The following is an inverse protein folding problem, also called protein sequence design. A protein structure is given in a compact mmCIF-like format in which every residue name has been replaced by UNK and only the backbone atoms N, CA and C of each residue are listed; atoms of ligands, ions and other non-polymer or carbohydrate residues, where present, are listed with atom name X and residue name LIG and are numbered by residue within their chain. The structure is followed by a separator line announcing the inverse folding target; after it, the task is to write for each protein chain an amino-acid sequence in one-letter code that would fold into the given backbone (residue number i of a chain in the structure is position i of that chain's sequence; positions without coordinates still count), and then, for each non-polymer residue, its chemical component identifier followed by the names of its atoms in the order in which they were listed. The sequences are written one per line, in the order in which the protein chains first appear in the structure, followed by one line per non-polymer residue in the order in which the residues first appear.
data_IF_882099309906
#
_entry.id   IF_882099309906
#
_cell.length_a   1.000
_cell.length_b   1.000
_cell.length_c   1.000
_cell.angle_alpha   90.00
_cell.angle_beta   90.00
_cell.angle_gamma   90.00
#
_symmetry.space_group_name_H-M   'P 1'
#
loop_
_entity.id
_entity.type
_entity.pdbx_description
1 polymer ?
#
# COMPACT_ATOMS: atom_id res chain seq x y z
N UNK A 1 -63.29 3.45 -58.37
CA UNK A 1 -61.58 3.71 -58.61
C UNK A 1 -61.12 3.78 -57.03
N UNK A 2 -61.10 2.86 -56.18
CA UNK A 2 -60.98 3.26 -54.86
C UNK A 2 -59.84 2.47 -54.19
N UNK A 3 -58.60 3.28 -53.57
CA UNK A 3 -58.02 2.98 -53.05
C UNK A 3 -58.39 2.07 -51.84
N UNK A 4 -57.79 0.61 -51.73
CA UNK A 4 -57.61 0.31 -50.06
C UNK A 4 -56.18 -0.17 -49.85
N UNK A 5 -55.66 0.67 -48.69
CA UNK A 5 -54.30 0.09 -48.20
C UNK A 5 -55.24 -1.11 -47.11
N UNK A 6 -54.07 -2.37 -47.37
CA UNK A 6 -53.96 -3.24 -46.66
C UNK A 6 -52.79 -2.86 -45.75
N UNK A 7 -52.85 -3.49 -44.31
CA UNK A 7 -51.55 -3.61 -43.33
C UNK A 7 -50.85 -4.52 -43.38
N UNK A 8 -49.69 -4.34 -43.47
CA UNK A 8 -48.90 -5.67 -43.47
C UNK A 8 -48.30 -5.90 -41.86
N UNK A 9 -49.22 -7.15 -41.22
CA UNK A 9 -48.25 -7.59 -39.80
C UNK A 9 -46.96 -7.63 -39.99
N UNK A 10 -45.86 -6.73 -39.26
CA UNK A 10 -44.83 -6.93 -38.59
C UNK A 10 -44.33 -8.58 -38.63
N UNK A 11 -43.34 -9.28 -38.82
CA UNK A 11 -42.74 -10.36 -38.22
C UNK A 11 -41.87 -9.83 -37.06
N UNK A 12 -42.05 -10.59 -35.94
CA UNK A 12 -40.74 -10.13 -34.92
C UNK A 12 -39.35 -10.90 -35.66
N UNK A 13 -38.69 -10.14 -35.52
CA UNK A 13 -37.50 -10.58 -35.47
C UNK A 13 -36.66 -10.94 -34.30
N UNK A 14 -36.30 -12.40 -34.72
CA UNK A 14 -35.92 -12.40 -33.12
C UNK A 14 -34.65 -12.42 -33.36
N UNK A 15 -34.44 -12.12 -32.03
CA UNK A 15 -32.88 -11.21 -31.44
C UNK A 15 -32.29 -12.53 -32.19
N UNK A 16 -30.84 -12.67 -33.02
CA UNK A 16 -29.39 -13.84 -32.89
C UNK A 16 -28.58 -12.49 -31.85
N UNK A 17 -29.26 -11.92 -30.45
CA UNK A 17 -28.09 -11.98 -29.58
C UNK A 17 -27.89 -12.50 -28.47
N UNK A 18 -28.15 -14.27 -28.91
CA UNK A 18 -27.85 -14.95 -27.36
C UNK A 18 -26.28 -15.78 -27.65
N UNK A 19 -25.46 -15.39 -28.63
CA UNK A 19 -23.95 -15.85 -28.77
C UNK A 19 -23.18 -14.87 -28.24
N UNK A 20 -23.07 -13.71 -28.20
CA UNK A 20 -21.97 -13.34 -28.10
C UNK A 20 -21.67 -12.37 -26.39
N UNK A 21 -23.16 -12.55 -25.97
CA UNK A 21 -23.28 -11.70 -24.74
C UNK A 21 -22.90 -13.10 -23.20
N UNK A 22 -23.18 -14.07 -23.68
CA UNK A 22 -22.92 -14.93 -22.52
C UNK A 22 -21.61 -15.29 -22.10
N UNK A 23 -20.76 -14.78 -23.03
CA UNK A 23 -18.98 -14.47 -22.53
C UNK A 23 -19.01 -13.52 -20.82
N UNK A 24 -19.71 -12.60 -21.25
CA UNK A 24 -19.68 -10.76 -20.89
C UNK A 24 -20.93 -11.22 -19.73
N UNK A 25 -22.05 -12.33 -19.63
CA UNK A 25 -22.73 -12.75 -18.56
C UNK A 25 -21.96 -13.65 -17.39
N UNK A 26 -21.49 -14.71 -17.96
CA UNK A 26 -20.56 -15.23 -16.94
C UNK A 26 -19.09 -14.57 -16.27
N UNK A 27 -18.85 -13.73 -17.22
CA UNK A 27 -17.53 -12.68 -16.40
C UNK A 27 -18.35 -11.41 -15.34
N UNK A 28 -19.58 -11.26 -15.15
CA UNK A 28 -20.24 -10.02 -14.48
C UNK A 28 -20.73 -11.06 -13.41
N UNK A 29 -21.11 -12.80 -13.60
CA UNK A 29 -21.01 -13.62 -12.89
C UNK A 29 -19.87 -14.19 -11.72
N UNK A 30 -18.88 -14.04 -12.57
CA UNK A 30 -18.09 -14.23 -11.43
C UNK A 30 -17.45 -12.94 -10.86
N UNK A 31 -17.72 -11.51 -11.03
CA UNK A 31 -17.17 -10.78 -10.77
C UNK A 31 -18.03 -10.41 -9.12
N UNK A 32 -19.67 -10.92 -9.41
CA UNK A 32 -20.55 -10.75 -7.92
C UNK A 32 -19.84 -12.17 -7.37
N UNK A 33 -19.54 -12.97 -8.16
CA UNK A 33 -19.40 -14.36 -6.44
C UNK A 33 -17.81 -14.04 -6.02
N UNK A 34 -17.23 -13.10 -6.70
CA UNK A 34 -15.50 -12.91 -5.97
C UNK A 34 -15.61 -11.51 -4.92
N UNK A 35 -16.72 -10.81 -5.16
CA UNK A 35 -17.35 -9.47 -4.58
C UNK A 35 -18.11 -9.58 -3.38
N UNK A 36 -18.71 -11.19 -3.50
CA UNK A 36 -19.21 -11.34 -2.28
C UNK A 36 -18.63 -12.17 -0.98
N UNK A 37 -17.77 -12.93 -1.68
CA UNK A 37 -16.69 -13.44 -1.08
C UNK A 37 -15.73 -12.63 -0.40
N UNK A 38 -15.17 -11.47 -0.79
CA UNK A 38 -14.56 -10.53 -0.40
C UNK A 38 -15.28 -9.54 0.59
N UNK A 39 -16.38 -9.77 0.16
CA UNK A 39 -17.67 -8.27 1.24
C UNK A 39 -17.54 -9.67 2.43
N UNK A 40 -17.87 -11.18 2.58
CA UNK A 40 -18.23 -11.53 3.83
C UNK A 40 -16.92 -11.78 4.53
N UNK A 41 -15.58 -11.64 3.88
CA UNK A 41 -14.50 -12.14 4.57
C UNK A 41 -13.74 -10.54 5.30
N UNK A 42 -14.50 -8.87 4.76
CA UNK A 42 -14.25 -7.80 5.12
C UNK A 42 -15.48 -7.76 6.03
N UNK A 43 -16.35 -8.20 6.08
CA UNK A 43 -17.85 -8.48 7.39
C UNK A 43 -17.58 -8.98 8.43
N UNK A 44 -16.27 -10.03 8.52
CA UNK A 44 -16.28 -10.37 9.37
C UNK A 44 -17.29 -11.99 10.02
N UNK A 45 -17.83 -12.57 8.80
CA UNK A 45 -18.55 -13.95 8.96
C UNK A 45 -17.92 -14.93 9.00
N UNK A 46 -17.06 -15.26 9.62
CA UNK A 46 -16.02 -16.34 9.80
C UNK A 46 -16.04 -16.91 11.47
N UNK A 47 -15.42 -18.33 11.52
CA UNK A 47 -15.74 -18.66 12.50
C UNK A 47 -15.20 -18.02 13.82
N UNK A 48 -14.36 -17.18 13.48
CA UNK A 48 -13.09 -16.37 14.38
C UNK A 48 -13.88 -15.25 14.99
N UNK A 49 -15.27 -14.92 14.91
CA UNK A 49 -15.51 -13.87 15.42
C UNK A 49 -16.22 -13.76 16.59
N UNK A 50 -15.35 -14.25 17.97
CA UNK A 50 -15.49 -14.78 19.21
C UNK A 50 -14.54 -14.98 20.14
N UNK A 51 -13.69 -13.86 20.36
CA UNK A 51 -13.06 -12.71 21.36
C UNK A 51 -13.15 -11.66 21.37
N UNK A 52 -14.28 -11.10 21.79
CA UNK A 52 -13.90 -9.73 22.51
C UNK A 52 -14.25 -9.95 23.86
N UNK A 53 -13.19 -10.41 24.89
CA UNK A 53 -13.09 -10.64 26.12
C UNK A 53 -12.95 -9.44 27.07
N UNK A 54 -14.16 -8.75 27.66
CA UNK A 54 -14.46 -7.68 28.30
C UNK A 54 -13.44 -7.94 29.79
N UNK A 55 -12.54 -6.87 30.12
CA UNK A 55 -11.94 -7.30 31.45
C UNK A 55 -11.45 -6.24 31.82
N UNK A 56 -12.81 -5.36 32.75
CA UNK A 56 -12.66 -4.79 33.55
C UNK A 56 -12.23 -5.19 34.80
N UNK A 57 -11.26 -4.81 35.03
CA UNK A 57 -10.72 -5.05 37.11
C UNK A 57 -9.37 -3.69 37.14
N UNK A 58 -9.70 -3.09 38.06
CA UNK A 58 -8.90 -2.60 39.15
C UNK A 58 -9.16 -2.74 40.77
N UNK A 59 -8.58 -2.73 41.22
CA UNK A 59 -7.19 -2.92 42.36
C UNK A 59 -7.16 -4.24 42.75
N UNK A 60 -6.40 -4.26 43.53
CA UNK A 60 -5.94 -4.57 44.78
C UNK A 60 -4.46 -5.86 45.11
N UNK A 61 -3.32 -5.22 45.53
CA UNK A 61 -2.07 -5.49 45.24
C UNK A 61 -1.57 -6.79 46.03
N UNK A 62 -0.14 -7.30 45.69
CA UNK A 62 0.94 -7.78 46.03
C UNK A 62 0.49 -9.06 46.89
N UNK A 63 1.90 -10.22 46.35
CA UNK A 63 2.02 -11.31 46.68
C UNK A 63 3.33 -11.65 46.00
N UNK A 64 4.37 -11.33 46.32
CA UNK A 64 5.58 -12.17 46.26
C UNK A 64 6.04 -13.32 46.07
N UNK A 65 7.34 -13.06 45.36
CA UNK A 65 8.27 -14.07 45.53
C UNK A 65 8.16 -15.42 44.67
N UNK A 66 9.43 -15.44 43.80
CA UNK A 66 10.11 -16.63 43.75
C UNK A 66 10.25 -16.92 42.00
N UNK A 67 11.27 -16.65 41.72
CA UNK A 67 12.07 -17.73 40.28
C UNK A 67 11.78 -18.68 39.26
N UNK A 68 11.60 -18.19 38.30
CA UNK A 68 12.15 -18.83 37.02
C UNK A 68 12.65 -17.85 35.76
N UNK A 69 14.23 -17.39 35.68
CA UNK A 69 14.40 -16.71 34.58
C UNK A 69 14.10 -17.94 33.50
N UNK A 70 12.60 -17.74 32.37
CA UNK A 70 12.43 -17.72 31.35
C UNK A 70 13.54 -17.39 30.33
N UNK A 71 14.54 -17.46 29.46
CA UNK A 71 14.79 -16.83 28.27
C UNK A 71 13.91 -15.97 27.78
N UNK A 72 13.62 -14.86 27.64
CA UNK A 72 12.98 -13.69 27.01
C UNK A 72 13.79 -13.89 25.99
N UNK A 73 13.35 -14.19 24.41
CA UNK A 73 13.84 -14.00 23.29
C UNK A 73 14.69 -12.40 23.51
N UNK A 74 15.91 -12.36 23.87
CA UNK A 74 16.84 -11.24 23.28
C UNK A 74 16.05 -10.60 22.17
N UNK A 75 16.11 -9.12 22.72
CA UNK A 75 15.80 -8.27 21.65
C UNK A 75 16.84 -8.43 21.62
N UNK A 76 17.50 -8.19 19.93
CA UNK A 76 18.67 -8.02 19.79
C UNK A 76 18.41 -6.87 19.47
N UNK A 77 19.78 -6.00 20.60
CA UNK A 77 19.84 -4.84 20.36
C UNK A 77 20.37 -4.37 19.00
N UNK A 78 19.77 -4.02 17.42
CA UNK A 78 20.19 -3.71 16.62
C UNK A 78 20.64 -2.80 17.03
N UNK A 79 21.89 -2.32 16.66
CA UNK A 79 22.79 -1.02 17.17
C UNK A 79 21.47 0.29 16.63
N UNK A 80 21.27 1.30 17.38
CA UNK A 80 20.19 2.39 16.73
C UNK A 80 21.26 2.87 15.67
N UNK A 81 20.58 2.44 14.14
CA UNK A 81 21.34 3.40 13.25
C UNK A 81 21.23 4.50 13.70
N UNK A 82 22.41 5.39 13.38
CA UNK A 82 22.05 7.02 13.00
C UNK A 82 21.29 6.81 11.50
N UNK A 83 20.45 7.37 11.85
CA UNK A 83 19.00 7.89 10.83
C UNK A 83 19.90 9.48 9.99
N UNK A 84 20.33 10.27 10.63
CA UNK A 84 21.18 11.21 10.16
C UNK A 84 22.82 11.04 8.82
N UNK A 85 23.13 10.31 9.32
CA UNK A 85 23.82 9.51 8.77
C UNK A 85 24.05 9.59 7.32
N UNK A 86 22.86 8.95 6.64
CA UNK A 86 22.76 8.92 4.69
C UNK A 86 22.15 10.77 4.54
N UNK A 87 22.58 10.96 3.01
CA UNK A 87 22.26 12.40 2.63
C UNK A 87 20.83 11.67 1.83
N UNK A 88 19.63 12.00 2.11
CA UNK A 88 18.16 11.67 1.27
C UNK A 88 18.27 12.76 0.57
N UNK A 89 17.64 12.51 -1.04
CA UNK A 89 17.06 13.14 -1.94
C UNK A 89 15.51 12.83 -2.32
N UNK A 90 14.57 13.49 -1.99
CA UNK A 90 13.18 13.41 -2.35
C UNK A 90 12.54 13.80 -3.49
N UNK A 91 12.37 13.25 -4.22
CA UNK A 91 11.91 13.59 -5.64
C UNK A 91 10.17 13.23 -6.09
N UNK A 92 9.53 14.53 -6.28
CA UNK A 92 8.17 14.03 -6.60
C UNK A 92 7.91 13.48 -8.24
N UNK A 93 7.58 12.19 -7.79
CA UNK A 93 7.26 11.28 -9.24
C UNK A 93 5.84 10.99 -9.09
N UNK A 94 4.74 11.71 -8.47
CA UNK A 94 3.28 11.54 -8.34
C UNK A 94 2.60 12.48 -9.79
N UNK A 95 3.12 13.91 -9.68
CA UNK A 95 2.79 15.05 -10.51
C UNK A 95 1.75 15.69 -9.43
N UNK A 96 1.54 15.37 -8.09
CA UNK A 96 1.19 16.01 -7.06
C UNK A 96 1.76 17.59 -6.41
N UNK A 97 1.63 18.80 -6.66
CA UNK A 97 2.41 19.75 -6.50
C UNK A 97 2.29 19.82 -4.60
N UNK A 98 3.60 19.67 -3.77
CA UNK A 98 3.93 19.63 -2.52
C UNK A 98 4.13 18.87 -2.04
N UNK A 99 4.10 17.36 -2.81
CA UNK A 99 4.15 15.83 -2.05
C UNK A 99 5.61 15.51 -1.95
N UNK A 100 6.77 15.70 -3.06
CA UNK A 100 7.89 16.01 -2.19
C UNK A 100 8.12 16.63 -1.03
N UNK A 101 7.89 17.62 -1.07
CA UNK A 101 8.10 18.39 0.41
C UNK A 101 7.25 18.33 1.38
N UNK A 102 5.99 17.67 1.04
CA UNK A 102 6.01 16.96 2.61
C UNK A 102 6.19 15.84 3.21
N UNK A 103 6.70 14.52 2.08
CA UNK A 103 7.50 13.72 3.00
C UNK A 103 8.75 14.14 2.96
N UNK A 104 9.49 15.07 2.32
CA UNK A 104 10.96 15.56 3.41
C UNK A 104 10.75 16.12 4.85
N UNK A 105 9.46 16.72 5.15
CA UNK A 105 9.09 17.48 6.23
C UNK A 105 9.37 16.32 7.47
N UNK A 106 8.41 14.94 6.61
CA UNK A 106 7.88 13.75 7.46
C UNK A 106 8.86 13.08 7.75
N UNK A 107 10.29 12.60 7.09
CA UNK A 107 11.40 12.57 7.11
C UNK A 107 12.37 12.94 7.83
N UNK A 108 12.41 14.90 8.07
CA UNK A 108 13.33 15.22 9.07
C UNK A 108 12.65 14.98 10.39
N UNK A 109 11.23 14.92 10.63
CA UNK A 109 10.27 14.88 11.89
C UNK A 109 10.72 13.24 12.49
N UNK A 110 11.51 12.03 11.45
CA UNK A 110 12.03 10.97 11.63
C UNK A 110 13.31 10.87 12.21
N UNK A 111 14.27 11.89 11.79
CA UNK A 111 15.16 12.15 12.33
C UNK A 111 16.52 11.68 11.15
N UNK A 112 16.11 12.29 9.72
CA UNK A 112 16.87 11.88 8.35
C UNK A 112 17.02 13.38 8.37
N UNK A 113 18.29 13.56 7.31
CA UNK A 113 18.91 14.53 6.87
C UNK A 113 18.40 14.52 5.26
N UNK A 114 17.50 15.87 5.06
CA UNK A 114 17.67 15.49 3.69
C UNK A 114 18.18 16.64 2.92
N UNK A 115 19.28 16.11 1.88
CA UNK A 115 19.88 17.16 1.03
C UNK A 115 19.10 17.35 -0.49
N UNK A 116 18.26 17.28 -0.49
CA UNK A 116 17.33 18.23 -1.55
C UNK A 116 15.81 17.66 -1.79
N UNK A 117 15.15 18.21 -2.60
CA UNK A 117 13.74 18.20 -2.91
C UNK A 117 13.46 18.73 -4.75
N UNK A 118 13.19 17.79 -4.89
CA UNK A 118 13.06 17.78 -6.77
C UNK A 118 11.79 17.24 -7.18
N UNK A 119 12.03 17.25 -8.56
CA UNK A 119 11.32 16.33 -9.35
C UNK A 119 11.67 15.02 -9.59
N UNK A 120 11.14 14.15 -9.96
CA UNK A 120 11.24 12.91 -10.93
C UNK A 120 12.05 12.89 -12.43
N UNK A 121 12.11 12.20 -12.59
CA UNK A 121 12.44 12.43 -14.42
C UNK A 121 11.22 12.48 -14.99
N UNK A 122 9.72 11.50 -14.46
CA UNK A 122 8.52 11.22 -14.97
C UNK A 122 7.73 11.44 -13.63
N UNK A 123 6.41 11.32 -13.70
CA UNK A 123 5.26 11.28 -13.08
C UNK A 123 4.59 10.22 -12.44
N UNK A 124 5.34 8.71 -13.02
CA UNK A 124 4.39 7.90 -13.11
C UNK A 124 4.35 6.64 -12.28
N UNK A 125 4.92 7.36 -11.11
CA UNK A 125 5.04 6.77 -9.92
C UNK A 125 3.54 6.46 -8.91
N UNK A 126 3.13 5.26 -8.93
CA UNK A 126 1.81 4.73 -8.04
C UNK A 126 2.22 4.96 -6.33
N UNK A 127 3.58 4.04 -6.31
CA UNK A 127 4.01 3.42 -4.83
C UNK A 127 5.29 4.26 -4.85
N UNK A 128 5.84 4.83 -3.88
CA UNK A 128 6.63 5.56 -3.47
C UNK A 128 7.97 4.25 -3.53
N UNK A 129 8.91 4.85 -4.51
CA UNK A 129 10.11 3.75 -4.53
C UNK A 129 11.09 4.20 -3.63
N UNK A 130 12.30 3.65 -3.05
CA UNK A 130 13.07 4.04 -2.70
C UNK A 130 14.22 3.23 -2.89
N UNK A 131 15.56 4.04 -3.12
CA UNK A 131 16.63 3.52 -4.05
C UNK A 131 17.94 4.09 -2.65
N UNK A 132 18.57 2.95 -2.56
CA UNK A 132 20.19 3.27 -1.78
C UNK A 132 21.14 2.92 -3.02
N UNK A 133 22.51 3.73 -2.30
CA UNK A 133 23.82 3.56 -2.46
C UNK A 133 23.86 2.25 -1.75
N UNK A 134 24.63 1.40 -2.54
CA UNK A 134 25.31 0.16 -1.82
C UNK A 134 25.93 0.02 0.00
N UNK A 135 26.67 1.03 -0.13
CA UNK A 135 27.32 1.36 1.29
C UNK A 135 25.96 1.78 2.65
N UNK A 136 24.47 2.18 1.93
CA UNK A 136 23.94 2.33 2.73
C UNK A 136 22.82 1.58 2.84
N UNK A 137 22.60 0.62 2.18
CA UNK A 137 21.66 -0.94 1.83
C UNK A 137 21.37 -1.41 3.81
N UNK A 138 21.79 -0.83 4.95
CA UNK A 138 21.87 -1.09 6.18
C UNK A 138 20.51 -0.10 6.51
N UNK A 139 20.52 0.73 5.94
CA UNK A 139 18.95 1.46 6.38
C UNK A 139 17.77 1.27 5.50
N UNK A 140 17.66 0.51 5.15
CA UNK A 140 16.24 -0.24 3.99
C UNK A 140 15.43 -0.52 4.66
N UNK A 141 15.55 -1.26 5.84
CA UNK A 141 14.56 -2.00 6.84
C UNK A 141 14.28 -0.60 7.46
N UNK A 142 14.59 -0.11 8.52
CA UNK A 142 14.19 1.51 9.27
C UNK A 142 13.69 2.52 8.10
N UNK A 143 14.28 2.88 6.82
CA UNK A 143 13.36 3.59 6.16
C UNK A 143 12.15 3.25 5.50
N UNK A 144 12.18 1.94 5.17
CA UNK A 144 10.81 1.49 4.94
C UNK A 144 9.86 0.77 5.57
N UNK A 145 10.40 1.00 6.82
CA UNK A 145 9.35 1.07 7.76
C UNK A 145 8.72 1.98 8.11
N UNK A 146 9.50 3.50 8.38
CA UNK A 146 9.03 4.69 8.65
C UNK A 146 8.50 5.27 7.28
N UNK A 147 8.25 4.94 5.88
CA UNK A 147 7.78 5.37 5.09
C UNK A 147 6.36 4.54 4.55
N UNK A 148 6.18 3.40 5.71
CA UNK A 148 5.16 2.46 5.38
C UNK A 148 4.23 2.96 6.05
N UNK A 149 4.47 3.55 7.01
CA UNK A 149 3.05 3.99 7.91
C UNK A 149 1.94 5.11 7.57
N UNK A 150 3.31 6.03 6.73
CA UNK A 150 1.83 6.72 5.54
C UNK A 150 2.00 6.70 4.03
N UNK A 151 2.99 5.74 3.72
CA UNK A 151 3.05 5.56 1.94
C UNK A 151 2.87 4.42 1.53
N UNK A 152 2.32 4.09 0.20
CA UNK A 152 3.01 3.08 -0.44
C UNK A 152 4.19 2.68 -0.96
N UNK A 153 5.04 1.86 -0.09
CA UNK A 153 6.17 2.01 -0.30
C UNK A 153 7.15 0.93 -1.37
N UNK A 154 7.83 0.65 -1.95
CA UNK A 154 8.59 -0.36 -2.65
C UNK A 154 10.06 -0.09 -2.53
N UNK A 155 11.17 -0.79 -2.31
CA UNK A 155 12.80 -0.69 -2.41
C UNK A 155 12.76 -1.27 -3.86
N UNK A 156 13.54 -0.73 -4.62
CA UNK A 156 14.08 -0.91 -5.75
C UNK A 156 14.89 -1.47 -5.62
N UNK A 157 15.67 -2.57 -6.71
CA UNK A 157 16.93 -3.44 -6.28
C UNK A 157 17.94 -2.88 -7.10
N UNK A 158 17.60 -1.46 -8.04
CA UNK A 158 18.90 -0.67 -8.76
C UNK A 158 19.20 0.19 -7.53
N UNK A 159 20.96 -0.38 -7.10
CA UNK A 159 21.50 0.52 -6.56
C UNK A 159 21.74 2.39 -7.37
N UNK A 160 21.85 3.55 -6.49
CA UNK A 160 21.81 4.30 -6.89
C UNK A 160 23.72 4.26 -6.97
N UNK A 161 24.29 4.77 -8.29
CA UNK A 161 26.01 4.78 -8.33
C UNK A 161 27.09 5.52 -7.25
N UNK A 162 27.93 5.03 -6.91
CA UNK A 162 28.53 5.40 -5.99
C UNK A 162 29.19 6.82 -6.07
N UNK A 163 28.97 7.35 -7.15
CA UNK A 163 29.31 8.92 -7.25
C UNK A 163 27.87 9.75 -6.92
N UNK A 164 27.23 9.35 -7.05
CA UNK A 164 25.77 9.94 -6.42
C UNK A 164 25.89 11.39 -5.73
N UNK A 165 25.83 11.89 -5.67
CA UNK A 165 25.74 13.38 -4.81
C UNK A 165 24.84 12.90 -3.30
N UNK A 166 23.59 12.07 -3.44
CA UNK A 166 22.80 11.37 -2.68
C UNK A 166 23.23 10.05 -2.07
N UNK A 167 22.83 9.14 -1.03
CA UNK A 167 22.98 8.33 -0.37
C UNK A 167 21.76 7.07 -0.31
N UNK A 168 20.96 8.19 -0.20
CA UNK A 168 19.13 7.08 -0.30
C UNK A 168 18.42 8.34 -1.37
N UNK A 169 18.23 7.70 -2.14
CA UNK A 169 16.54 8.50 -3.10
C UNK A 169 15.44 7.86 -2.91
N UNK A 170 14.57 8.97 -2.73
CA UNK A 170 12.70 8.73 -2.60
C UNK A 170 12.17 8.97 -3.68
N UNK A 171 11.20 8.43 -4.21
CA UNK A 171 10.72 9.09 -5.44
C UNK A 171 9.36 8.60 -4.91
N UNK A 172 8.74 10.07 -4.94
CA UNK A 172 6.67 10.15 -4.48
C UNK A 172 6.31 9.47 -5.18
N UNK A 173 5.44 8.62 -4.34
CA UNK A 173 4.50 8.08 -5.79
C UNK A 173 3.03 8.62 -5.13
N UNK A 174 1.82 8.66 -5.62
CA UNK A 174 0.54 9.30 -5.75
C UNK A 174 -0.19 8.19 -4.67
N UNK A 175 0.30 7.28 -3.95
CA UNK A 175 -0.37 6.29 -3.10
C UNK A 175 0.35 5.80 -1.77
#
# INVERSE_FOLDING_TARGET
MDEQQTPTAGSPIYQETQAKNAKWLWLLIALIIIGALVFAFIRGIGPFAQFKGTATEEPTPSFVEEEFASPSPEATTEAELDKSEPKIRVLNGSGVAGLASSVKDYLEGEGYTISAVGNAPNYDFEQTVVRFKESFSKFQNILFSDLSDKYSVVVDNDNLEATDSADIEVIVGAK
#
